data_IF_577907523697
#
_entry.id   IF_577907523697
#
_cell.length_a   1.000
_cell.length_b   1.000
_cell.length_c   1.000
_cell.angle_alpha   90.00
_cell.angle_beta   90.00
_cell.angle_gamma   90.00
#
_symmetry.space_group_name_H-M   'P 1'
#
loop_
_entity.id
_entity.type
_entity.pdbx_description
1 polymer ?
#
# COMPACT_ATOMS: atom_id res chain seq x y z
N UNK A 1 28.57 5.89 -4.59
CA UNK A 1 27.44 6.54 -3.59
C UNK A 1 27.31 5.50 -2.24
N UNK A 2 26.92 6.34 -1.03
CA UNK A 2 26.94 6.01 0.21
C UNK A 2 25.59 5.11 0.37
N UNK A 3 25.86 3.91 1.30
CA UNK A 3 25.19 3.34 1.51
C UNK A 3 23.67 4.09 2.43
N UNK A 4 22.70 3.46 2.25
CA UNK A 4 21.73 3.96 3.57
C UNK A 4 22.24 3.70 5.03
N UNK A 5 22.91 3.27 5.80
CA UNK A 5 23.86 3.11 6.41
C UNK A 5 24.72 4.45 7.06
N UNK A 6 25.50 4.15 5.91
CA UNK A 6 26.44 5.23 6.12
C UNK A 6 26.00 6.66 6.00
N UNK A 7 24.91 6.83 5.19
CA UNK A 7 24.28 8.56 5.29
C UNK A 7 23.27 8.51 6.82
N UNK A 8 23.30 7.22 7.09
CA UNK A 8 22.38 7.83 8.69
C UNK A 8 23.70 8.14 10.09
N UNK A 9 24.56 6.96 9.89
CA UNK A 9 25.66 7.41 10.77
C UNK A 9 26.31 8.67 10.52
N UNK A 10 26.71 9.09 9.50
CA UNK A 10 26.98 10.53 9.24
C UNK A 10 25.41 11.98 9.73
N UNK A 11 24.54 11.08 9.97
CA UNK A 11 23.46 12.36 10.04
C UNK A 11 23.35 12.53 11.41
N UNK A 12 24.10 11.86 12.64
CA UNK A 12 24.00 11.80 13.89
C UNK A 12 24.66 13.32 14.18
N UNK A 13 26.03 13.58 13.57
CA UNK A 13 26.76 14.55 13.88
C UNK A 13 26.35 16.03 13.00
N UNK A 14 25.53 15.99 12.51
CA UNK A 14 24.93 17.03 11.88
C UNK A 14 24.27 17.92 12.39
N UNK A 15 24.65 19.26 12.57
CA UNK A 15 24.25 20.58 13.19
C UNK A 15 23.01 21.39 11.93
N UNK A 16 23.05 20.62 10.64
CA UNK A 16 22.42 21.91 9.86
C UNK A 16 21.46 20.90 9.50
N UNK A 17 20.44 21.31 9.40
CA UNK A 17 19.33 21.15 9.48
C UNK A 17 18.51 20.96 8.32
N UNK A 18 18.91 21.60 6.99
CA UNK A 18 18.71 20.66 5.54
C UNK A 18 19.75 19.58 5.26
N UNK A 19 20.49 20.02 5.63
CA UNK A 19 21.71 18.67 5.52
C UNK A 19 21.24 17.19 6.11
N UNK A 20 20.47 17.46 7.29
CA UNK A 20 20.10 16.41 7.74
C UNK A 20 18.89 15.95 7.11
N UNK A 21 17.63 16.62 7.10
CA UNK A 21 15.90 16.52 6.34
C UNK A 21 16.61 15.26 4.91
N UNK A 22 17.70 16.17 4.31
CA UNK A 22 17.68 15.44 2.91
C UNK A 22 18.83 14.03 2.99
N UNK A 23 19.75 13.96 4.11
CA UNK A 23 20.00 12.70 4.13
C UNK A 23 19.17 11.59 4.90
N UNK A 24 17.48 11.73 5.62
CA UNK A 24 16.75 11.17 5.89
C UNK A 24 15.84 10.65 5.01
N UNK A 25 15.68 11.55 3.77
CA UNK A 25 15.04 11.21 3.09
C UNK A 25 15.74 10.42 1.95
N UNK A 26 17.05 10.69 1.51
CA UNK A 26 17.64 9.81 0.71
C UNK A 26 18.01 8.18 1.58
N UNK A 27 18.21 8.17 2.65
CA UNK A 27 17.76 6.95 3.64
C UNK A 27 16.25 6.33 3.27
N UNK A 28 15.52 7.13 3.30
CA UNK A 28 14.47 6.82 3.21
C UNK A 28 14.23 5.74 1.83
N UNK A 29 14.39 6.79 1.31
CA UNK A 29 14.37 6.30 -0.60
C UNK A 29 14.54 4.86 -0.76
N UNK A 30 16.43 4.88 -0.36
CA UNK A 30 17.16 3.92 -0.64
C UNK A 30 16.96 2.57 0.13
N UNK A 31 16.27 2.60 1.36
CA UNK A 31 15.39 1.70 2.07
C UNK A 31 14.07 1.37 1.83
N UNK A 32 13.60 1.97 1.05
CA UNK A 32 12.00 1.70 0.43
C UNK A 32 11.33 1.86 1.58
N UNK A 33 11.32 2.99 2.35
CA UNK A 33 10.66 2.88 3.93
C UNK A 33 9.01 3.81 2.94
N UNK A 34 8.18 3.48 3.33
CA UNK A 34 7.03 4.09 2.96
C UNK A 34 6.53 5.11 3.81
N UNK A 35 7.27 5.28 5.15
CA UNK A 35 6.89 6.25 6.10
C UNK A 35 8.18 6.72 6.75
N UNK A 36 8.00 7.87 7.33
CA UNK A 36 9.59 8.12 7.99
C UNK A 36 9.08 8.99 9.16
N UNK A 37 8.97 8.30 10.55
CA UNK A 37 8.71 9.18 11.75
C UNK A 37 9.63 9.82 12.26
N UNK A 38 9.10 11.22 12.65
CA UNK A 38 10.09 12.04 13.72
C UNK A 38 9.51 11.97 15.18
N UNK A 39 9.82 11.75 16.22
CA UNK A 39 8.74 11.43 17.59
C UNK A 39 9.74 12.04 18.57
N UNK A 40 8.99 13.19 18.68
CA UNK A 40 10.11 14.06 19.94
C UNK A 40 10.14 13.19 21.45
N UNK A 41 11.45 13.38 21.70
CA UNK A 41 11.32 13.08 23.22
C UNK A 41 12.07 13.80 24.44
N UNK A 42 12.42 13.25 25.64
CA UNK A 42 12.98 14.82 26.25
C UNK A 42 14.40 15.47 26.31
N UNK A 43 15.07 14.75 25.12
CA UNK A 43 16.68 14.64 25.23
C UNK A 43 16.77 13.90 23.92
N UNK A 44 15.56 13.53 22.84
CA UNK A 44 16.01 13.59 21.32
C UNK A 44 15.13 13.43 21.16
N UNK A 45 15.20 13.12 19.59
CA UNK A 45 14.12 13.30 17.87
C UNK A 45 14.38 11.73 17.86
N UNK A 46 13.45 10.56 18.08
CA UNK A 46 13.89 9.34 17.42
C UNK A 46 13.04 9.25 16.33
N UNK A 47 13.72 9.03 15.14
CA UNK A 47 13.89 8.77 13.75
C UNK A 47 13.36 7.19 13.43
N UNK A 48 12.50 7.22 12.71
CA UNK A 48 11.88 5.61 12.99
C UNK A 48 11.56 5.46 11.16
N UNK A 49 11.77 4.66 10.52
CA UNK A 49 11.00 4.04 9.13
C UNK A 49 10.33 3.21 9.67
N UNK A 50 9.29 3.15 8.22
CA UNK A 50 8.69 1.81 8.00
C UNK A 50 9.13 1.21 6.87
N UNK A 51 9.74 0.34 6.86
CA UNK A 51 10.75 -0.41 6.06
C UNK A 51 9.02 -2.45 6.24
N UNK A 52 9.17 -2.39 4.51
CA UNK A 52 8.38 -3.53 4.16
C UNK A 52 7.61 -4.00 5.34
N UNK A 53 6.69 -2.57 6.43
CA UNK A 53 5.70 -2.73 7.12
C UNK A 53 5.55 -2.72 8.42
N UNK A 54 7.29 -3.29 8.83
CA UNK A 54 8.14 -3.18 9.81
C UNK A 54 8.45 -1.42 10.31
N UNK A 55 8.46 -1.82 11.43
CA UNK A 55 8.63 0.25 11.94
C UNK A 55 10.02 0.02 13.01
N UNK A 56 11.09 0.39 11.91
CA UNK A 56 12.33 0.61 12.80
C UNK A 56 13.30 2.07 13.31
N UNK A 57 13.86 1.57 14.15
CA UNK A 57 14.57 3.37 15.23
C UNK A 57 15.87 3.05 14.43
N UNK A 58 16.01 4.26 13.70
CA UNK A 58 16.71 4.57 12.41
C UNK A 58 18.11 5.15 13.00
N UNK A 59 17.72 6.35 13.25
CA UNK A 59 18.76 7.63 13.78
C UNK A 59 17.90 8.03 15.13
N UNK A 60 18.46 8.76 15.95
CA UNK A 60 18.56 9.46 17.25
C UNK A 60 19.43 10.90 16.93
N UNK A 61 18.59 11.85 17.09
CA UNK A 61 19.09 13.55 16.47
C UNK A 61 18.66 14.13 17.96
N UNK A 62 19.45 15.19 18.49
CA UNK A 62 19.34 15.64 19.61
C UNK A 62 17.87 16.89 19.77
N UNK A 63 17.49 16.96 21.24
CA UNK A 63 16.30 17.97 21.12
C UNK A 63 16.59 18.72 20.23
N UNK A 64 18.00 19.34 20.55
CA UNK A 64 18.19 20.82 20.54
C UNK A 64 18.04 21.24 18.81
N UNK A 65 17.71 20.36 18.02
CA UNK A 65 17.90 20.30 16.48
C UNK A 65 16.20 19.76 16.01
N UNK A 66 15.14 19.78 17.12
CA UNK A 66 13.95 19.31 16.64
C UNK A 66 13.21 20.47 15.82
N UNK A 67 13.32 21.46 16.48
CA UNK A 67 12.73 23.16 15.77
C UNK A 67 13.10 23.37 14.88
N UNK A 68 14.61 22.75 14.57
CA UNK A 68 14.74 23.40 12.82
C UNK A 68 15.09 22.31 12.20
N UNK A 69 14.50 21.02 12.39
CA UNK A 69 14.22 20.01 11.09
C UNK A 69 12.62 19.90 11.21
N UNK A 70 11.70 19.69 11.98
CA UNK A 70 10.29 20.91 12.26
C UNK A 70 10.30 21.60 11.29
N UNK A 71 10.78 22.57 11.19
CA UNK A 71 10.69 24.15 10.23
C UNK A 71 11.33 23.73 8.91
N UNK A 72 12.30 23.48 8.90
CA UNK A 72 12.49 22.87 7.55
C UNK A 72 11.43 22.25 6.30
N UNK A 73 11.02 20.97 7.42
CA UNK A 73 10.17 19.89 6.69
C UNK A 73 8.50 21.21 6.28
N UNK A 74 8.45 21.82 7.20
CA UNK A 74 6.90 22.44 7.19
C UNK A 74 7.22 23.52 6.14
N UNK A 75 8.93 24.32 5.85
CA UNK A 75 9.03 25.46 5.02
C UNK A 75 8.84 24.49 3.45
N UNK A 76 9.36 23.14 3.08
CA UNK A 76 9.13 22.26 2.06
C UNK A 76 7.73 22.25 1.89
N UNK A 77 6.92 21.63 3.10
CA UNK A 77 5.74 21.51 2.86
C UNK A 77 4.60 22.28 2.61
N UNK A 78 5.08 23.71 2.51
CA UNK A 78 4.41 24.85 2.67
C UNK A 78 3.48 25.79 3.64
N UNK A 79 3.84 24.67 4.83
CA UNK A 79 2.98 24.72 6.26
C UNK A 79 3.58 26.29 6.70
N UNK A 80 2.61 26.38 7.84
CA UNK A 80 2.76 27.65 8.96
C UNK A 80 3.91 27.10 9.89
N UNK A 81 5.07 27.77 9.59
CA UNK A 81 6.45 27.25 10.62
C UNK A 81 6.14 27.77 12.41
N UNK A 82 4.98 29.54 12.02
CA UNK A 82 4.59 29.73 13.55
C UNK A 82 4.09 28.74 14.27
N UNK A 83 3.03 28.33 13.87
CA UNK A 83 1.80 27.32 13.96
C UNK A 83 2.12 26.17 14.62
N UNK A 84 2.36 25.90 15.75
CA UNK A 84 2.84 24.74 16.76
C UNK A 84 1.75 23.95 17.64
N UNK A 85 0.42 24.35 17.64
CA UNK A 85 -0.46 24.18 18.59
C UNK A 85 -1.77 23.19 17.67
N UNK A 86 -1.43 23.78 17.00
CA UNK A 86 -2.31 22.75 15.81
C UNK A 86 -1.92 21.66 15.00
N UNK A 87 -2.72 20.68 14.49
CA UNK A 87 -1.87 19.67 13.81
C UNK A 87 -2.14 20.70 12.18
N UNK A 88 -1.12 20.20 11.13
CA UNK A 88 -1.22 20.54 10.08
C UNK A 88 -0.45 19.55 8.71
N UNK A 89 -1.59 19.70 7.61
CA UNK A 89 -0.87 18.67 6.47
C UNK A 89 -1.15 19.27 5.40
N UNK A 90 0.26 18.53 4.50
CA UNK A 90 0.84 19.55 3.69
C UNK A 90 1.41 18.05 2.83
N UNK A 91 2.20 18.84 1.86
CA UNK A 91 2.81 17.63 0.58
C UNK A 91 4.30 18.63 -0.38
N UNK A 92 5.01 17.70 -0.44
CA UNK A 92 5.89 18.51 -1.37
C UNK A 92 6.70 16.93 -2.68
N UNK A 93 7.20 17.96 -3.36
CA UNK A 93 7.94 16.87 -4.15
C UNK A 93 9.63 17.18 -3.81
N UNK A 94 10.12 16.24 -3.81
CA UNK A 94 11.42 15.81 -3.42
C UNK A 94 12.43 15.40 -4.73
N UNK A 95 13.47 15.78 -4.61
CA UNK A 95 14.62 14.94 -5.72
C UNK A 95 15.82 15.12 -5.28
N UNK A 96 16.51 14.08 -5.41
CA UNK A 96 17.84 13.73 -5.04
C UNK A 96 18.58 14.58 -5.60
N UNK A 97 19.18 15.65 -5.24
CA UNK A 97 20.10 16.61 -5.49
C UNK A 97 21.50 16.13 -5.95
N UNK A 98 22.44 16.89 -6.74
CA UNK A 98 23.70 16.38 -7.39
C UNK A 98 23.68 16.76 -8.27
N UNK A 99 24.37 17.48 -9.19
CA UNK A 99 24.76 17.85 -10.03
C UNK A 99 24.98 16.41 -11.04
N UNK A 100 24.64 15.89 -12.12
CA UNK A 100 25.51 14.98 -12.98
C UNK A 100 24.58 13.40 -12.17
N UNK A 101 23.48 13.45 -11.51
CA UNK A 101 22.38 12.66 -11.35
C UNK A 101 21.58 12.21 -12.21
N UNK A 102 21.40 11.00 -13.54
CA UNK A 102 20.52 10.93 -13.63
C UNK A 102 19.18 10.81 -13.19
N UNK A 103 18.43 11.53 -14.24
CA UNK A 103 16.71 11.75 -13.81
C UNK A 103 16.08 10.83 -12.63
N UNK A 104 16.16 10.71 -11.62
CA UNK A 104 15.30 10.08 -10.65
C UNK A 104 14.44 10.57 -10.74
N UNK A 105 13.36 9.99 -10.43
CA UNK A 105 11.99 10.45 -10.43
C UNK A 105 11.50 10.95 -8.96
N UNK A 106 10.45 12.19 -9.11
CA UNK A 106 10.73 13.28 -8.00
C UNK A 106 9.98 12.15 -6.92
N UNK A 107 10.30 12.04 -5.87
CA UNK A 107 9.75 11.54 -4.38
C UNK A 107 8.92 12.38 -4.27
N UNK A 108 7.14 11.96 -3.98
CA UNK A 108 6.23 12.94 -3.39
C UNK A 108 6.25 12.51 -2.01
N UNK A 109 6.27 13.69 -1.18
CA UNK A 109 5.97 13.48 0.27
C UNK A 109 5.14 14.35 0.66
N UNK A 110 3.74 13.07 1.33
CA UNK A 110 3.08 14.00 2.27
C UNK A 110 3.50 14.12 3.28
N UNK A 111 2.80 15.12 3.85
CA UNK A 111 3.38 15.57 5.58
C UNK A 111 2.26 15.95 6.47
N UNK A 112 2.24 15.12 7.35
CA UNK A 112 1.54 15.60 8.84
C UNK A 112 2.05 15.76 9.97
N UNK A 113 1.49 16.73 10.70
CA UNK A 113 2.20 17.20 12.17
C UNK A 113 0.96 17.02 12.78
N UNK A 114 1.55 16.92 14.17
CA UNK A 114 1.02 16.70 15.71
C UNK A 114 1.65 16.99 16.62
N UNK A 115 0.77 18.05 17.34
CA UNK A 115 1.38 18.21 18.81
C UNK A 115 1.16 17.31 19.53
N UNK A 116 2.48 17.25 20.10
CA UNK A 116 3.06 16.12 21.38
C UNK A 116 3.78 16.93 22.71
N UNK A 117 3.47 16.07 23.35
CA UNK A 117 4.35 16.66 24.95
C UNK A 117 5.77 16.99 24.75
N UNK A 118 6.13 16.59 23.76
CA UNK A 118 7.89 17.30 23.70
C UNK A 118 7.97 17.88 22.46
N UNK A 119 7.18 18.45 21.83
CA UNK A 119 7.14 19.50 20.87
C UNK A 119 5.99 18.92 19.60
N UNK A 120 6.64 18.91 18.46
CA UNK A 120 5.25 18.30 16.94
C UNK A 120 6.16 17.27 16.54
N UNK A 121 5.25 15.80 17.02
CA UNK A 121 5.61 14.85 15.57
C UNK A 121 5.54 15.07 14.47
N UNK A 122 6.14 14.59 13.61
CA UNK A 122 5.87 14.57 12.01
C UNK A 122 5.94 13.15 11.47
N UNK A 123 5.12 13.17 10.89
CA UNK A 123 4.95 11.87 9.60
C UNK A 123 5.34 12.15 8.18
N UNK A 124 6.23 11.69 7.70
CA UNK A 124 5.99 11.45 6.57
C UNK A 124 6.32 10.35 5.49
N UNK A 125 5.15 10.79 4.78
CA UNK A 125 4.41 9.32 3.50
C UNK A 125 5.59 9.61 2.30
N UNK A 126 6.25 8.49 1.86
CA UNK A 126 6.99 8.60 0.78
C UNK A 126 6.70 8.00 -0.20
N UNK A 127 6.03 8.75 -1.40
CA UNK A 127 5.41 8.09 -2.47
C UNK A 127 5.93 8.19 -3.35
N UNK A 128 6.78 6.58 -3.79
CA UNK A 128 7.55 7.21 -4.82
C UNK A 128 7.46 6.66 -6.24
N UNK A 129 7.08 8.15 -7.10
CA UNK A 129 6.52 8.37 -8.16
C UNK A 129 6.95 7.69 -9.36
N UNK A 130 7.34 6.74 -9.64
CA UNK A 130 7.81 5.26 -10.61
C UNK A 130 7.82 4.05 -9.86
N UNK A 131 8.01 3.90 -8.95
CA UNK A 131 7.75 2.63 -8.35
C UNK A 131 7.42 1.41 -9.37
N UNK A 132 8.16 0.34 -9.19
CA UNK A 132 7.55 -0.82 -9.89
C UNK A 132 6.32 -1.24 -10.18
N UNK A 133 5.82 -1.02 -11.04
CA UNK A 133 4.47 -1.11 -11.35
C UNK A 133 4.26 -3.18 -11.30
N UNK A 134 3.88 -3.52 -10.39
CA UNK A 134 3.66 -5.20 -10.40
C UNK A 134 2.76 -5.50 -10.94
N UNK A 135 3.12 -6.56 -11.97
CA UNK A 135 2.17 -7.33 -12.78
C UNK A 135 1.46 -8.56 -11.93
N UNK A 136 0.34 -9.04 -12.14
CA UNK A 136 -0.70 -10.16 -11.59
C UNK A 136 0.59 -11.57 -11.36
N UNK A 137 1.59 -11.54 -12.06
CA UNK A 137 2.58 -13.06 -11.89
C UNK A 137 3.54 -12.74 -10.52
N UNK A 138 3.77 -11.09 -10.36
CA UNK A 138 4.71 -10.85 -9.37
C UNK A 138 4.10 -10.52 -8.04
N UNK A 139 2.90 -10.35 -7.88
CA UNK A 139 2.24 -10.40 -6.59
C UNK A 139 2.13 -11.31 -5.59
N UNK A 140 1.99 -12.93 -6.11
CA UNK A 140 2.95 -14.27 -5.35
C UNK A 140 1.91 -15.01 -5.12
N UNK A 141 0.89 -14.97 -6.09
CA UNK A 141 -0.61 -15.80 -5.79
C UNK A 141 0.08 -17.42 -6.28
N UNK A 142 -0.43 -18.64 -6.21
CA UNK A 142 -0.01 -19.67 -6.68
C UNK A 142 -0.37 -19.95 -7.86
N UNK A 143 0.26 -20.64 -8.84
CA UNK A 143 -0.40 -20.49 -10.11
C UNK A 143 -1.76 -21.48 -10.27
N UNK A 144 -2.49 -22.02 -9.53
CA UNK A 144 -4.04 -22.00 -9.34
C UNK A 144 -4.30 -20.69 -9.05
N UNK A 145 -4.28 -19.97 -8.16
CA UNK A 145 -5.14 -19.03 -7.98
C UNK A 145 -5.07 -17.68 -9.07
N UNK A 146 -3.63 -17.65 -9.26
CA UNK A 146 -3.38 -16.56 -10.22
C UNK A 146 -4.35 -16.94 -11.53
N UNK A 147 -4.62 -18.25 -12.37
CA UNK A 147 -4.89 -18.94 -13.58
C UNK A 147 -6.80 -18.57 -12.70
N UNK A 148 -7.02 -18.93 -12.13
CA UNK A 148 -8.38 -18.72 -11.18
C UNK A 148 -8.98 -17.00 -11.41
N UNK A 149 -8.04 -16.03 -11.18
CA UNK A 149 -7.87 -15.00 -11.29
C UNK A 149 -8.02 -14.16 -12.23
N UNK A 150 -7.13 -14.86 -13.02
CA UNK A 150 -7.08 -13.76 -14.39
C UNK A 150 -8.28 -14.79 -15.19
N UNK A 151 -9.28 -15.72 -14.99
CA UNK A 151 -9.98 -16.03 -15.59
C UNK A 151 -11.54 -15.41 -15.09
N UNK A 152 -11.38 -14.73 -13.78
CA UNK A 152 -12.35 -13.83 -14.12
C UNK A 152 -12.36 -12.63 -14.09
N UNK A 153 -10.91 -11.98 -14.15
CA UNK A 153 -10.70 -11.34 -15.13
C UNK A 153 -11.04 -10.68 -16.28
N UNK A 154 -11.72 -12.05 -17.01
CA UNK A 154 -11.84 -12.55 -18.31
C UNK A 154 -13.66 -12.29 -18.47
N UNK A 155 -14.09 -12.06 -17.27
CA UNK A 155 -15.96 -12.33 -17.60
C UNK A 155 -15.88 -10.74 -17.56
N UNK A 156 -17.75 -10.23 -18.96
CA UNK A 156 -17.99 -9.07 -19.12
C UNK A 156 -18.16 -8.66 -17.70
N UNK A 157 -18.76 -9.60 -17.10
CA UNK A 157 -19.29 -8.70 -16.10
C UNK A 157 -19.06 -9.44 -14.48
N UNK A 158 -19.76 -8.22 -13.53
CA UNK A 158 -19.73 -9.37 -11.96
C UNK A 158 -18.95 -8.22 -11.27
N UNK A 159 -18.96 -8.96 -9.93
CA UNK A 159 -18.00 -8.62 -9.14
C UNK A 159 -16.43 -8.86 -7.89
N UNK A 160 -15.71 -8.16 -8.60
CA UNK A 160 -14.32 -8.99 -7.43
C UNK A 160 -14.33 -8.21 -6.83
N UNK A 161 -14.00 -8.88 -5.53
CA UNK A 161 -13.24 -8.19 -4.20
C UNK A 161 -12.15 -8.66 -3.37
N UNK A 162 -11.49 -7.42 -3.19
CA UNK A 162 -10.06 -7.63 -2.45
C UNK A 162 -10.40 -7.51 -0.95
N UNK A 163 -9.96 -7.79 0.20
CA UNK A 163 -10.20 -7.58 1.50
C UNK A 163 -9.16 -7.90 1.98
N UNK A 164 -8.92 -6.88 3.48
CA UNK A 164 -8.14 -6.98 3.87
C UNK A 164 -7.52 -6.25 4.78
N UNK A 165 -6.95 -6.24 5.63
CA UNK A 165 -6.46 -4.47 6.43
C UNK A 165 -5.91 -4.26 5.95
N UNK A 166 -5.54 -2.26 6.47
CA UNK A 166 -4.86 -0.93 5.49
C UNK A 166 -3.67 -1.82 5.51
N UNK A 167 -2.77 -1.80 4.47
CA UNK A 167 -1.71 -1.93 3.83
C UNK A 167 -1.53 -3.05 3.53
N UNK A 168 -2.35 -4.04 3.33
CA UNK A 168 -2.44 -5.75 2.94
C UNK A 168 -1.91 -5.72 0.97
N UNK A 169 -1.96 -4.68 0.82
CA UNK A 169 -2.01 -4.19 -0.65
C UNK A 169 -3.03 -4.65 -1.59
N UNK A 170 -4.17 -4.54 -1.70
CA UNK A 170 -5.27 -4.65 -2.03
C UNK A 170 -4.89 -3.11 -2.96
N UNK A 171 -4.98 -2.55 -3.22
CA UNK A 171 -4.65 -1.13 -4.38
C UNK A 171 -3.83 -1.93 -5.46
N UNK A 172 -2.56 -2.43 -5.03
CA UNK A 172 -1.89 -2.63 -5.93
C UNK A 172 -1.97 -3.87 -6.77
N UNK A 173 -2.85 -5.15 -6.24
CA UNK A 173 -3.58 -6.19 -6.64
C UNK A 173 -4.49 -5.57 -8.09
N UNK A 174 -5.72 -4.45 -7.07
CA UNK A 174 -6.61 -4.17 -8.36
C UNK A 174 -5.74 -3.31 -9.25
N UNK A 175 -4.75 -2.21 -9.18
CA UNK A 175 -3.81 -1.97 -10.16
C UNK A 175 -3.23 -3.05 -10.85
N UNK A 176 -2.78 -4.00 -10.99
CA UNK A 176 -2.29 -5.00 -11.39
C UNK A 176 -3.16 -6.13 -12.47
N UNK A 177 -4.28 -5.83 -11.69
CA UNK A 177 -5.37 -6.44 -12.61
C UNK A 177 -5.97 -5.38 -13.72
N UNK A 178 -6.02 -4.05 -13.50
CA UNK A 178 -6.51 -3.33 -14.45
C UNK A 178 -5.15 -3.03 -15.67
N UNK A 179 -3.71 -3.44 -15.10
CA UNK A 179 -2.91 -3.40 -16.24
C UNK A 179 -2.85 -4.64 -16.78
N UNK A 180 -3.30 -5.72 -16.68
CA UNK A 180 -3.79 -7.21 -17.33
C UNK A 180 -4.68 -7.08 -18.31
N UNK A 181 -5.69 -6.33 -17.60
CA UNK A 181 -7.47 -6.40 -18.40
C UNK A 181 -6.75 -5.27 -20.10
N UNK A 182 -5.60 -4.42 -19.83
CA UNK A 182 -4.91 -3.71 -20.67
C UNK A 182 -4.28 -4.04 -21.81
N UNK A 183 -4.38 -5.21 -21.27
CA UNK A 183 -3.44 -6.14 -22.39
C UNK A 183 -3.85 -6.38 -23.56
N UNK A 184 -5.28 -6.79 -23.26
CA UNK A 184 -6.61 -7.52 -24.43
C UNK A 184 -6.59 -6.54 -25.27
N UNK A 185 -8.37 -6.99 -25.35
CA UNK A 185 -8.91 -5.88 -26.24
C UNK A 185 -9.30 -4.46 -25.50
N UNK A 186 -9.58 -3.43 -26.66
CA UNK A 186 -9.44 -1.94 -25.77
C UNK A 186 -11.12 -2.13 -25.62
N UNK A 187 -10.57 -1.86 -23.55
CA UNK A 187 -11.51 -1.28 -22.45
C UNK A 187 -11.67 0.01 -22.35
N UNK A 188 -12.86 0.43 -21.85
CA UNK A 188 -13.02 1.73 -21.40
C UNK A 188 -13.09 1.54 -20.16
N UNK A 189 -11.95 1.73 -19.38
CA UNK A 189 -12.14 1.82 -17.78
C UNK A 189 -11.97 3.27 -17.13
N UNK A 190 -12.74 2.92 -15.78
CA UNK A 190 -13.31 4.07 -15.01
C UNK A 190 -12.93 3.68 -13.67
N UNK A 191 -12.22 4.62 -12.68
CA UNK A 191 -11.92 4.07 -11.43
C UNK A 191 -12.26 5.46 -10.48
N UNK A 192 -12.73 5.18 -9.62
CA UNK A 192 -13.37 6.21 -8.36
C UNK A 192 -12.05 6.05 -7.19
N UNK A 193 -11.56 6.70 -6.24
CA UNK A 193 -10.82 6.50 -5.49
C UNK A 193 -10.19 7.42 -4.68
N UNK A 194 -10.10 7.62 -3.68
CA UNK A 194 -9.55 8.11 -2.69
C UNK A 194 -8.26 7.78 -1.56
N UNK A 195 -7.25 8.30 -2.00
CA UNK A 195 -7.25 8.97 -3.24
C UNK A 195 -6.54 8.26 -4.32
N UNK A 196 -6.00 8.87 -5.44
CA UNK A 196 -5.46 8.25 -6.76
C UNK A 196 -4.23 7.86 -6.27
N UNK A 197 -3.24 6.36 -6.06
CA UNK A 197 -1.84 6.08 -5.60
C UNK A 197 -0.95 6.48 -7.01
N UNK A 198 -1.26 6.34 -7.84
CA UNK A 198 -1.01 6.56 -9.24
C UNK A 198 -1.66 6.52 -10.51
N UNK A 199 -0.93 7.47 -11.47
CA UNK A 199 -1.56 7.58 -12.46
C UNK A 199 -1.21 6.50 -13.11
N UNK A 200 -2.65 5.16 -14.13
CA UNK A 200 -2.61 4.36 -15.02
C UNK A 200 -2.76 5.11 -16.35
N UNK A 201 -1.71 4.91 -17.25
CA UNK A 201 -1.77 5.93 -18.56
C UNK A 201 -2.77 5.03 -19.60
N UNK A 202 -4.06 5.83 -20.01
CA UNK A 202 -5.32 4.89 -20.89
C UNK A 202 -6.63 4.89 -19.53
N UNK A 203 -6.36 5.04 -18.27
CA UNK A 203 -7.08 4.74 -17.37
C UNK A 203 -7.91 6.21 -17.04
N UNK A 204 -9.05 6.47 -17.04
CA UNK A 204 -9.75 7.35 -16.60
C UNK A 204 -9.98 7.35 -15.25
N UNK A 205 -9.21 8.04 -14.24
CA UNK A 205 -9.12 7.99 -12.69
C UNK A 205 -9.61 8.93 -12.02
N UNK A 206 -11.01 9.26 -11.10
CA UNK A 206 -11.49 9.89 -10.69
C UNK A 206 -10.92 10.14 -9.14
N UNK A 207 -10.52 10.94 -8.67
CA UNK A 207 -10.20 11.12 -7.14
C UNK A 207 -11.32 11.65 -6.81
N UNK A 208 -12.04 10.99 -5.14
CA UNK A 208 -12.96 11.67 -4.61
C UNK A 208 -12.08 12.63 -3.56
N UNK A 209 -12.29 14.37 -3.30
CA UNK A 209 -11.87 15.08 -2.64
C UNK A 209 -13.05 15.20 -1.50
N UNK A 210 -12.76 15.11 -0.30
CA UNK A 210 -14.19 14.76 1.10
C UNK A 210 -14.33 16.98 1.30
N UNK A 211 -13.53 17.63 0.69
CA UNK A 211 -13.32 18.97 0.75
C UNK A 211 -14.20 19.45 -0.55
N UNK A 212 -14.04 19.11 -1.82
CA UNK A 212 -14.78 19.53 -3.00
C UNK A 212 -15.84 18.94 -3.42
N UNK A 213 -16.83 18.30 -2.62
CA UNK A 213 -18.51 18.25 -3.44
C UNK A 213 -18.58 16.93 -4.20
N UNK A 214 -17.25 16.47 -4.50
CA UNK A 214 -17.73 15.04 -5.51
C UNK A 214 -18.39 13.95 -3.99
N UNK A 215 -18.84 13.88 -3.94
CA UNK A 215 -19.28 12.24 -2.91
C UNK A 215 -19.17 11.50 -3.81
N UNK A 216 -18.57 9.98 -2.80
CA UNK A 216 -18.05 8.98 -3.43
C UNK A 216 -19.45 8.26 -4.58
N UNK A 217 -21.02 8.01 -3.84
CA UNK A 217 -22.27 7.60 -4.44
C UNK A 217 -22.12 9.09 -5.81
N UNK A 218 -22.23 10.24 -5.92
CA UNK A 218 -22.49 11.12 -6.67
C UNK A 218 -21.17 10.35 -7.91
N UNK A 219 -20.32 10.15 -7.85
CA UNK A 219 -19.18 9.54 -8.67
C UNK A 219 -19.50 8.47 -9.37
N UNK A 220 -20.24 7.41 -8.68
CA UNK A 220 -20.22 6.27 -8.83
C UNK A 220 -21.56 6.20 -10.08
N UNK A 221 -22.53 7.20 -9.03
CA UNK A 221 -23.57 7.30 -10.41
C UNK A 221 -23.29 8.30 -11.66
N UNK A 222 -22.38 8.68 -11.88
CA UNK A 222 -21.98 9.98 -13.13
C UNK A 222 -21.58 8.58 -13.77
N UNK A 223 -20.48 7.94 -13.38
CA UNK A 223 -19.31 6.84 -14.03
C UNK A 223 -20.11 5.76 -14.60
N UNK A 224 -21.56 5.44 -14.22
CA UNK A 224 -22.49 4.94 -15.27
C UNK A 224 -22.61 5.41 -16.40
N UNK A 225 -22.62 6.69 -16.75
CA UNK A 225 -22.99 6.99 -17.90
C UNK A 225 -21.78 7.49 -18.51
N UNK A 226 -20.49 6.88 -18.27
CA UNK A 226 -19.74 6.78 -19.52
C UNK A 226 -18.88 5.36 -20.22
N UNK A 227 -20.38 4.97 -20.33
CA UNK A 227 -19.91 3.83 -21.09
C UNK A 227 -19.03 2.84 -20.93
N UNK A 228 -18.69 2.65 -19.44
CA UNK A 228 -17.68 2.00 -19.23
C UNK A 228 -17.64 0.18 -19.47
N UNK A 229 -16.40 -0.38 -19.55
CA UNK A 229 -16.61 -2.28 -19.36
C UNK A 229 -15.99 -2.17 -18.31
N UNK A 230 -15.14 -1.75 -17.43
CA UNK A 230 -14.42 -2.09 -16.30
C UNK A 230 -14.70 -0.69 -15.01
N UNK A 231 -15.37 -1.06 -14.09
CA UNK A 231 -15.39 -0.07 -13.41
C UNK A 231 -14.38 -0.22 -11.59
N UNK A 232 -13.35 0.36 -11.70
CA UNK A 232 -12.76 -0.05 -9.96
C UNK A 232 -13.14 1.16 -8.87
N UNK A 233 -13.94 0.57 -7.58
CA UNK A 233 -14.38 1.48 -6.95
C UNK A 233 -13.29 1.08 -5.88
N UNK A 234 -12.12 2.35 -5.46
CA UNK A 234 -11.47 1.89 -4.81
C UNK A 234 -11.77 1.51 -2.80
N UNK A 235 -13.06 1.58 -2.32
CA UNK A 235 -13.53 0.54 -1.53
C UNK A 235 -14.80 1.08 -1.65
N UNK A 236 -16.09 -0.11 -1.07
CA UNK A 236 -17.19 -0.08 -0.43
C UNK A 236 -17.02 -0.05 0.91
N UNK A 237 -17.75 1.27 1.58
CA UNK A 237 -17.86 1.48 2.75
C UNK A 237 -19.33 1.68 3.35
N UNK A 238 -20.38 1.62 2.51
CA UNK A 238 -21.44 1.91 3.05
C UNK A 238 -22.76 1.03 2.00
N UNK A 239 -23.96 1.39 2.24
CA UNK A 239 -24.66 0.59 1.60
C UNK A 239 -25.22 1.39 0.00
N UNK A 240 -24.98 2.70 -0.40
CA UNK A 240 -25.07 3.25 -1.56
C UNK A 240 -23.55 2.94 -2.10
N UNK A 241 -22.75 2.76 -1.93
CA UNK A 241 -21.58 2.15 -2.64
C UNK A 241 -21.92 0.67 -3.07
N UNK A 242 -22.31 0.37 -2.01
CA UNK A 242 -22.48 -1.31 -2.26
C UNK A 242 -23.87 -1.41 -3.43
N UNK A 243 -24.62 -0.74 -3.02
CA UNK A 243 -25.73 -0.37 -4.41
C UNK A 243 -25.24 -0.23 -5.61
N UNK A 244 -24.42 0.61 -5.77
CA UNK A 244 -23.98 1.18 -7.20
C UNK A 244 -23.03 -0.22 -7.89
N UNK A 245 -22.14 -0.54 -7.18
CA UNK A 245 -21.23 -1.80 -7.36
C UNK A 245 -22.23 -2.89 -7.76
N UNK A 246 -23.15 -3.25 -7.50
CA UNK A 246 -24.34 -4.29 -7.24
C UNK A 246 -24.89 -4.10 -8.47
N UNK A 247 -25.71 -3.01 -8.88
CA UNK A 247 -26.18 -2.69 -10.11
C UNK A 247 -25.10 -2.41 -11.23
N UNK A 248 -24.06 -2.07 -11.30
CA UNK A 248 -22.84 -2.26 -12.49
C UNK A 248 -23.01 -3.76 -13.00
N UNK A 249 -22.28 -4.79 -11.55
CA UNK A 249 -22.47 -5.94 -11.95
C UNK A 249 -23.31 -6.36 -12.55
N UNK A 250 -24.59 -6.18 -12.51
CA UNK A 250 -25.88 -6.84 -12.90
C UNK A 250 -26.25 -6.03 -14.40
N UNK A 251 -25.82 -5.11 -14.44
CA UNK A 251 -25.72 -4.37 -15.86
C UNK A 251 -24.91 -4.43 -16.81
N UNK A 252 -23.67 -5.53 -16.41
CA UNK A 252 -22.63 -5.87 -18.05
C UNK A 252 -21.28 -5.08 -17.72
N UNK A 253 -21.15 -4.98 -16.31
CA UNK A 253 -19.56 -4.69 -15.79
C UNK A 253 -18.93 -5.43 -15.24
N UNK A 254 -17.94 -4.96 -15.57
CA UNK A 254 -16.99 -5.62 -14.74
C UNK A 254 -16.09 -4.91 -13.55
N UNK A 255 -16.70 -5.11 -12.27
CA UNK A 255 -16.66 -4.08 -10.78
C UNK A 255 -15.51 -4.80 -10.49
N UNK A 256 -14.30 -4.16 -10.33
CA UNK A 256 -13.64 -4.27 -9.26
C UNK A 256 -13.45 -3.29 -7.60
N UNK A 257 -13.31 -4.21 -6.69
CA UNK A 257 -13.52 -2.77 -5.07
C UNK A 257 -12.74 -4.04 -3.84
N UNK A 258 -12.46 -2.85 -3.24
CA UNK A 258 -12.33 -3.24 -1.73
C UNK A 258 -13.13 -3.71 -1.05
N UNK A 259 -12.98 -4.41 0.16
CA UNK A 259 -13.61 -4.14 1.00
C UNK A 259 -12.81 -4.70 2.81
N UNK A 260 -13.13 -4.37 3.84
CA UNK A 260 -12.24 -4.33 5.15
C UNK A 260 -12.86 -5.84 5.73
N UNK A 261 -12.75 -6.97 5.60
CA UNK A 261 -12.91 -8.26 6.21
C UNK A 261 -11.66 -9.12 6.30
N UNK A 262 -11.93 -9.95 6.50
CA UNK A 262 -10.75 -10.85 7.41
C UNK A 262 -9.96 -11.55 6.48
N UNK A 263 -11.08 -12.30 6.18
CA UNK A 263 -11.24 -13.53 4.96
C UNK A 263 -11.81 -13.39 4.41
N UNK A 264 -11.81 -14.27 2.96
CA UNK A 264 -12.58 -13.75 1.44
C UNK A 264 -13.57 -14.73 1.51
N UNK A 265 -14.49 -15.70 2.53
CA UNK A 265 -15.67 -16.17 2.95
C UNK A 265 -16.43 -15.00 3.90
N UNK A 266 -15.64 -14.02 4.58
CA UNK A 266 -16.63 -13.53 5.65
C UNK A 266 -17.02 -11.91 5.07
N UNK A 267 -16.30 -11.57 3.55
CA UNK A 267 -17.18 -10.68 2.85
C UNK A 267 -18.38 -10.89 2.06
N UNK A 268 -18.84 -12.03 1.79
CA UNK A 268 -20.60 -12.30 1.93
C UNK A 268 -21.33 -12.28 3.02
N UNK A 269 -20.87 -12.54 4.14
CA UNK A 269 -21.63 -11.80 5.41
C UNK A 269 -21.50 -10.38 5.14
N UNK A 270 -20.42 -9.48 5.07
CA UNK A 270 -20.20 -8.55 4.95
C UNK A 270 -21.10 -7.46 4.34
N UNK A 271 -21.20 -8.09 2.99
CA UNK A 271 -22.02 -7.41 1.48
C UNK A 271 -23.60 -7.51 2.25
N UNK A 272 -23.94 -9.24 2.59
CA UNK A 272 -25.64 -8.75 3.29
C UNK A 272 -26.09 -7.98 4.56
N UNK A 273 -25.05 -8.00 5.15
CA UNK A 273 -25.15 -7.21 6.40
C UNK A 273 -24.95 -5.66 5.96
N UNK A 274 -24.44 -5.21 4.77
CA UNK A 274 -24.72 -3.92 4.13
C UNK A 274 -25.81 -3.52 3.45
N UNK A 275 -26.95 -4.56 3.08
CA UNK A 275 -28.17 -4.63 2.79
C UNK A 275 -28.24 -5.58 1.12
N UNK A 276 -27.14 -6.25 0.67
CA UNK A 276 -26.79 -7.18 -0.59
C UNK A 276 -28.02 -8.49 -0.16
N UNK A 277 -29.37 -8.30 -1.19
CA UNK A 277 -29.75 -9.81 -1.20
C UNK A 277 -29.13 -10.92 -1.12
N UNK A 278 -29.33 -11.64 -0.09
CA UNK A 278 -28.07 -13.15 -0.18
C UNK A 278 -28.41 -14.06 -1.12
N UNK A 279 -29.63 -13.92 -2.07
CA UNK A 279 -30.03 -14.54 -3.39
C UNK A 279 -29.56 -14.09 -4.17
N UNK A 280 -29.12 -12.64 -5.11
CA UNK A 280 -27.88 -12.38 -5.50
C UNK A 280 -26.33 -12.63 -5.26
N UNK A 281 -25.47 -12.98 -4.38
CA UNK A 281 -24.61 -13.31 -4.30
C UNK A 281 -24.01 -13.75 -5.04
N UNK A 282 -24.52 -14.81 -5.81
CA UNK A 282 -24.39 -15.91 -6.79
C UNK A 282 -23.58 -15.47 -7.94
N UNK A 283 -25.03 -14.40 -8.46
CA UNK A 283 -25.35 -13.31 -9.51
C UNK A 283 -24.41 -12.43 -9.40
N UNK A 284 -24.12 -11.67 -8.44
CA UNK A 284 -22.89 -10.86 -8.44
C UNK A 284 -21.62 -11.08 -8.24
N UNK A 285 -21.68 -11.36 -7.13
CA UNK A 285 -19.66 -11.70 -6.49
C UNK A 285 -19.34 -12.77 -7.37
N UNK A 286 -17.78 -12.77 -8.58
CA UNK A 286 -17.57 -13.86 -8.78
C UNK A 286 -16.53 -14.05 -8.14
N UNK A 287 -15.87 -13.49 -6.93
CA UNK A 287 -14.39 -14.00 -6.78
C UNK A 287 -14.17 -12.84 -5.73
N UNK A 288 -14.04 -13.20 -4.03
CA UNK A 288 -13.78 -13.15 -3.08
C UNK A 288 -12.07 -13.27 -3.12
N UNK A 289 -11.08 -12.30 -2.49
CA UNK A 289 -9.86 -12.39 -2.51
C UNK A 289 -9.54 -11.65 -1.24
N UNK A 290 -9.31 -12.60 -0.38
CA UNK A 290 -8.44 -12.04 0.86
C UNK A 290 -6.85 -11.88 1.07
N UNK A 291 -6.17 -10.79 1.49
CA UNK A 291 -4.97 -10.39 1.18
C UNK A 291 -4.18 -10.44 2.16
N UNK A 292 -2.70 -10.77 2.31
CA UNK A 292 -2.07 -9.78 3.43
C UNK A 292 -0.73 -10.04 3.08
N UNK A 293 0.06 -9.05 3.29
CA UNK A 293 1.47 -8.72 3.03
C UNK A 293 2.64 -9.14 3.89
N UNK A 294 3.31 -10.17 2.99
CA UNK A 294 4.97 -11.39 4.65
C UNK A 294 5.95 -10.35 3.33
N UNK A 295 6.77 -10.29 4.68
CA UNK A 295 8.10 -10.09 4.03
C UNK A 295 8.68 -11.25 3.24
N UNK A 296 9.57 -11.10 2.70
CA UNK A 296 10.23 -11.99 2.08
C UNK A 296 11.73 -12.25 2.79
N UNK A 297 12.31 -13.18 2.54
CA UNK A 297 13.56 -13.46 3.12
C UNK A 297 14.67 -12.84 1.94
N UNK A 298 15.51 -12.30 2.51
CA UNK A 298 16.61 -12.16 1.81
C UNK A 298 17.22 -13.06 1.16
N UNK A 299 17.44 -13.60 -0.19
CA UNK A 299 18.01 -14.60 -1.22
C UNK A 299 19.37 -14.87 -0.64
N UNK A 300 20.19 -13.80 -0.28
CA UNK A 300 21.50 -13.35 0.04
C UNK A 300 22.03 -14.73 0.93
N UNK A 301 20.70 -14.16 2.33
CA UNK A 301 21.28 -14.39 3.00
C UNK A 301 20.34 -15.44 4.45
N UNK A 302 19.44 -15.88 3.39
CA UNK A 302 18.36 -17.00 4.19
C UNK A 302 18.85 -17.91 4.59
N UNK A 303 19.06 -18.70 5.84
CA UNK A 303 19.87 -20.20 5.68
C UNK A 303 18.70 -20.89 6.36
N UNK A 304 18.96 -22.14 6.27
CA UNK A 304 17.97 -23.41 6.46
C UNK A 304 18.03 -23.82 7.93
N UNK A 305 17.81 -23.08 8.98
CA UNK A 305 17.39 -23.92 10.65
C UNK A 305 16.54 -25.08 10.59
N UNK A 306 16.57 -25.16 11.95
CA UNK A 306 15.50 -26.44 12.72
C UNK A 306 14.36 -25.78 12.87
N UNK A 307 13.79 -24.92 12.03
CA UNK A 307 12.31 -24.95 12.10
C UNK A 307 11.82 -24.17 10.84
N UNK A 308 12.88 -24.54 9.81
CA UNK A 308 12.97 -24.45 8.11
C UNK A 308 13.73 -23.32 7.82
N UNK A 309 13.26 -21.86 7.20
CA UNK A 309 13.88 -21.22 6.53
C UNK A 309 14.05 -20.18 7.27
N UNK A 310 15.18 -19.42 7.88
CA UNK A 310 15.22 -18.17 8.86
C UNK A 310 16.18 -17.23 8.25
N UNK A 311 16.38 -15.82 8.45
CA UNK A 311 16.29 -15.14 8.27
C UNK A 311 17.96 -14.42 9.33
N UNK A 312 18.91 -14.44 8.74
CA UNK A 312 20.06 -13.99 8.73
C UNK A 312 20.93 -12.30 9.46
N UNK A 313 20.71 -11.89 8.10
CA UNK A 313 21.15 -10.60 8.09
C UNK A 313 22.38 -10.17 7.21
N UNK A 314 22.66 -9.37 6.30
CA UNK A 314 23.49 -9.42 5.84
C UNK A 314 23.73 -7.44 4.88
N UNK A 315 24.70 -7.64 4.16
CA UNK A 315 25.02 -6.18 3.77
C UNK A 315 23.97 -5.79 2.84
N UNK A 316 23.24 -6.27 2.20
CA UNK A 316 22.36 -6.33 0.79
C UNK A 316 20.74 -5.96 1.28
N UNK A 317 20.78 -6.97 2.41
CA UNK A 317 19.39 -6.24 3.34
C UNK A 317 19.58 -5.60 4.39
N UNK A 318 20.68 -4.87 4.38
CA UNK A 318 20.84 -3.91 5.59
C UNK A 318 20.61 -4.87 7.19
N UNK A 319 21.17 -5.70 7.08
CA UNK A 319 21.53 -6.52 8.52
C UNK A 319 19.70 -7.05 8.76
N UNK A 320 18.88 -6.88 8.44
CA UNK A 320 17.56 -7.18 8.41
C UNK A 320 17.02 -8.49 7.71
N UNK A 321 17.67 -9.10 7.48
CA UNK A 321 17.42 -10.63 6.57
C UNK A 321 15.95 -10.72 6.07
N UNK A 322 15.58 -9.77 5.95
CA UNK A 322 14.30 -9.80 5.06
C UNK A 322 14.67 -8.25 3.95
N UNK A 323 13.66 -8.66 2.38
CA UNK A 323 13.96 -7.79 1.32
C UNK A 323 12.55 -8.09 0.73
N UNK A 324 12.20 -6.74 0.71
CA UNK A 324 10.62 -6.62 -0.05
C UNK A 324 9.45 -7.52 0.60
N UNK A 325 8.73 -7.29 -0.15
CA UNK A 325 7.20 -8.14 0.41
C UNK A 325 6.78 -9.23 -0.48
N UNK A 326 5.91 -10.21 -0.37
CA UNK A 326 4.60 -10.86 -1.15
C UNK A 326 3.81 -10.93 -0.54
N UNK A 327 2.44 -10.93 -1.49
CA UNK A 327 1.12 -11.76 -1.05
C UNK A 327 0.99 -13.05 -0.30
N UNK A 328 0.29 -12.89 0.13
CA UNK A 328 -0.63 -14.35 0.48
C UNK A 328 -1.94 -13.99 0.65
N UNK A 329 -2.54 -15.32 -0.06
CA UNK A 329 -3.93 -15.25 -0.94
C UNK A 329 -4.82 -16.44 -0.18
N UNK A 330 -6.17 -16.05 -0.42
CA UNK A 330 -7.18 -17.10 -0.21
C UNK A 330 -8.05 -16.33 -1.09
N UNK A 331 -8.53 -17.39 -1.31
CA UNK A 331 -10.14 -17.13 -2.65
C UNK A 331 -10.93 -18.02 -2.27
N UNK A 332 -12.15 -17.40 -2.39
CA UNK A 332 -13.25 -17.63 -2.61
C UNK A 332 -14.14 -17.27 -3.66
N UNK A 333 -15.02 -18.50 -4.61
CA UNK A 333 -15.90 -17.87 -5.51
C UNK A 333 -16.86 -18.98 -4.92
N UNK A 334 -18.20 -17.77 -4.96
CA UNK A 334 -19.47 -18.94 -4.40
C UNK A 334 -20.41 -19.64 -5.88
N UNK A 335 -19.44 -19.04 -7.12
CA UNK A 335 -20.61 -19.94 -8.12
C UNK A 335 -19.72 -21.41 -8.71
N UNK A 336 -18.85 -21.32 -8.36
CA UNK A 336 -17.24 -22.36 -8.59
C UNK A 336 -17.45 -23.36 -7.61
N UNK A 337 -17.50 -22.81 -6.03
CA UNK A 337 -17.28 -23.36 -5.10
C UNK A 337 -15.97 -23.68 -4.94
N UNK A 338 -15.03 -23.14 -5.41
CA UNK A 338 -13.82 -22.21 -5.07
C UNK A 338 -13.30 -21.44 -3.85
N UNK A 339 -12.77 -22.62 -3.51
CA UNK A 339 -12.35 -22.21 -1.57
C UNK A 339 -10.94 -22.27 -1.59
N UNK A 340 -9.82 -21.27 -1.40
CA UNK A 340 -8.48 -21.35 -0.42
C UNK A 340 -8.21 -21.23 0.46
N UNK A 341 -7.06 -21.15 1.38
CA UNK A 341 -6.91 -21.20 2.42
C UNK A 341 -5.60 -20.24 2.47
N UNK A 342 -6.17 -19.19 3.30
CA UNK A 342 -4.51 -18.22 3.49
C UNK A 342 -3.39 -18.85 4.20
N UNK A 343 -3.69 -19.97 4.95
CA UNK A 343 -2.96 -20.95 6.00
C UNK A 343 -1.86 -21.86 5.09
N UNK A 344 -2.20 -22.31 3.72
CA UNK A 344 -2.35 -23.00 3.31
C UNK A 344 -1.14 -22.56 2.44
N UNK A 345 -1.39 -21.14 1.47
CA UNK A 345 -0.37 -21.01 0.75
C UNK A 345 0.55 -19.95 1.90
N UNK A 346 0.29 -19.72 3.09
CA UNK A 346 1.59 -19.47 3.56
C UNK A 346 2.58 -20.14 3.82
N UNK A 347 2.31 -21.89 4.16
CA UNK A 347 3.11 -22.64 4.26
C UNK A 347 3.61 -23.27 3.34
N UNK A 348 3.02 -22.90 1.99
CA UNK A 348 3.93 -23.45 0.76
C UNK A 348 5.20 -22.28 0.46
N UNK A 349 4.74 -21.13 0.92
CA UNK A 349 5.80 -19.82 0.95
C UNK A 349 6.84 -20.34 1.93
N UNK A 350 6.41 -20.78 3.32
CA UNK A 350 7.34 -20.99 4.10
C UNK A 350 8.30 -22.14 3.76
N UNK A 351 7.57 -22.92 3.36
CA UNK A 351 8.39 -24.45 2.62
C UNK A 351 9.32 -24.43 1.02
N UNK A 352 8.96 -23.19 0.33
CA UNK A 352 9.50 -22.84 -0.45
C UNK A 352 10.82 -21.61 -0.08
N UNK A 353 10.91 -21.40 1.27
CA UNK A 353 11.68 -20.29 1.96
C UNK A 353 11.58 -18.89 1.29
N UNK A 354 10.24 -18.85 1.01
CA UNK A 354 10.53 -17.14 0.29
C UNK A 354 10.37 -16.50 1.53
N UNK A 355 9.50 -16.64 2.68
CA UNK A 355 9.34 -15.97 3.85
C UNK A 355 9.75 -17.34 5.18
N UNK A 356 9.50 -16.57 6.38
CA UNK A 356 9.63 -17.37 7.85
C UNK A 356 8.56 -17.71 8.49
N UNK A 357 8.39 -18.58 9.10
CA UNK A 357 7.13 -19.18 10.03
C UNK A 357 7.05 -17.87 10.84
N UNK A 358 8.30 -17.50 11.70
CA UNK A 358 7.91 -16.31 12.24
C UNK A 358 7.66 -15.29 11.78
N UNK A 359 7.55 -15.23 10.51
CA UNK A 359 6.84 -13.59 9.72
C UNK A 359 5.43 -13.69 9.41
N UNK A 360 4.68 -15.07 9.70
CA UNK A 360 3.67 -15.79 9.02
C UNK A 360 2.81 -15.50 10.53
N UNK A 361 3.62 -15.92 11.94
CA UNK A 361 3.06 -15.80 13.08
C UNK A 361 2.65 -13.86 13.76
N UNK A 362 3.84 -13.22 12.82
CA UNK A 362 3.55 -11.59 13.28
C UNK A 362 2.84 -11.35 12.44
N UNK A 363 2.41 -11.69 10.98
CA UNK A 363 1.40 -11.25 9.68
C UNK A 363 0.01 -11.61 9.82
N UNK A 364 -0.21 -13.04 10.55
CA UNK A 364 -1.49 -13.56 10.63
C UNK A 364 -2.31 -13.48 12.16
N UNK A 365 -1.25 -12.87 13.30
CA UNK A 365 -1.24 -13.36 14.39
C UNK A 365 -1.84 -14.45 15.14
N UNK A 366 -0.99 -14.90 16.16
CA UNK A 366 -0.51 -16.31 16.22
C UNK A 366 -1.75 -16.37 17.26
#
# INVERSE_FOLDING_TARGET
MLSAQELLAHAESLTDSVQLVDRILRAGLLLHASDVHLDPAADSVRVRFRIDGALEEVLRIPAAMQNAVTSRLKVLASLDIAERRAPQDGGFSWRMGGAGAFAASPLDVRMATLPVRHGERVTLRLLETGGKRLGIAELGMSDSDRAAFEAVLRRPHGLVLLTGPTGSGKTTTLYAAIQELMKGEPLNIITVEDPIEYEIPGVAQAEVDSADKVNFAKALKSLLRHDPDVVMIGEIRDSDSLDAAVKAALTGHLVLSTLHTNDAKSSVTRLVDMGLDPNLVPATLRLAVAQRLVRRLCPECRTKGVRGWEPKGCVACGGRGYWGRIGLFEMYAPETGLSTSIADDARAKVDAGITSEAEILRALGG
#
